data_IF_650700213898
#
_entry.id   IF_650700213898
#
_cell.length_a   1.000
_cell.length_b   1.000
_cell.length_c   1.000
_cell.angle_alpha   90.00
_cell.angle_beta   90.00
_cell.angle_gamma   90.00
#
_symmetry.space_group_name_H-M   'P 1'
#
loop_
_entity.id
_entity.type
_entity.pdbx_description
1 polymer ?
#
# COMPACT_ATOMS: atom_id res chain seq x y z
N UNK A 1 -7.05 27.13 12.36
CA UNK A 1 -7.01 25.89 12.14
C UNK A 1 -5.45 25.95 11.30
N UNK A 2 -4.89 25.00 11.90
CA UNK A 2 -3.55 24.17 11.27
C UNK A 2 -3.77 23.33 9.98
N UNK A 3 -2.74 24.06 8.88
CA UNK A 3 -3.04 23.08 7.77
C UNK A 3 -2.01 21.41 7.80
N UNK A 4 -3.07 20.29 6.85
CA UNK A 4 -1.68 19.46 6.92
C UNK A 4 -2.18 19.07 5.41
N UNK A 5 -0.98 18.20 4.64
CA UNK A 5 -1.77 17.88 3.37
C UNK A 5 -0.99 16.72 2.98
N UNK A 6 -1.43 15.72 2.08
CA UNK A 6 -1.01 14.21 1.93
C UNK A 6 0.69 14.43 1.09
N UNK A 7 0.67 16.08 0.57
CA UNK A 7 2.20 16.54 0.22
C UNK A 7 3.15 16.93 1.37
N UNK A 8 3.07 16.69 2.55
CA UNK A 8 3.80 17.13 3.57
C UNK A 8 5.08 16.52 3.82
N UNK A 9 6.16 17.64 4.49
CA UNK A 9 7.36 16.74 4.55
C UNK A 9 8.00 15.65 5.27
N UNK A 10 6.33 15.71 6.42
CA UNK A 10 6.58 14.26 7.37
C UNK A 10 6.27 13.53 6.89
N UNK A 11 5.12 13.42 5.56
CA UNK A 11 5.00 12.35 4.85
C UNK A 11 5.78 11.96 3.72
N UNK A 12 6.37 12.63 3.23
CA UNK A 12 7.81 12.60 2.54
C UNK A 12 8.60 11.27 3.06
N UNK A 13 9.10 11.91 4.46
CA UNK A 13 9.83 11.05 5.23
C UNK A 13 9.23 9.97 5.61
N UNK A 14 8.22 9.31 6.13
CA UNK A 14 7.53 7.95 6.26
C UNK A 14 7.06 7.35 5.02
N UNK A 15 6.67 7.98 3.65
CA UNK A 15 7.61 7.12 2.82
C UNK A 15 8.63 6.78 2.08
N UNK A 16 9.50 7.60 2.70
CA UNK A 16 10.93 7.15 2.76
C UNK A 16 11.48 5.95 3.44
N UNK A 17 11.17 5.89 4.66
CA UNK A 17 11.34 5.06 5.41
C UNK A 17 11.11 3.85 5.12
N UNK A 18 9.33 3.64 4.66
CA UNK A 18 8.99 2.82 4.31
C UNK A 18 9.43 1.78 3.17
N UNK A 19 9.98 2.87 1.77
CA UNK A 19 10.94 2.47 0.51
C UNK A 19 11.90 1.86 1.61
N UNK A 20 12.93 2.29 2.02
CA UNK A 20 14.13 1.57 3.06
C UNK A 20 14.15 0.34 3.18
N UNK A 21 12.94 0.49 4.39
CA UNK A 21 12.55 -0.95 5.21
C UNK A 21 12.19 -2.15 3.82
N UNK A 22 11.87 -1.78 2.67
CA UNK A 22 12.02 -1.89 1.39
C UNK A 22 12.76 -3.18 0.53
N UNK A 23 14.00 -2.27 1.26
CA UNK A 23 15.26 -2.55 0.60
C UNK A 23 15.82 -3.46 0.97
N UNK A 24 15.86 -3.31 2.53
CA UNK A 24 16.37 -3.97 3.68
C UNK A 24 15.53 -5.59 3.09
N UNK A 25 13.93 -5.37 2.93
CA UNK A 25 13.54 -6.82 3.28
C UNK A 25 13.70 -7.31 1.70
N UNK A 26 13.96 -6.61 1.07
CA UNK A 26 14.29 -7.25 -0.32
C UNK A 26 15.59 -8.36 -0.35
N UNK A 27 16.53 -7.13 0.27
CA UNK A 27 18.10 -7.69 0.08
C UNK A 27 17.78 -9.49 0.95
N UNK A 28 16.99 -9.51 2.14
CA UNK A 28 16.73 -10.46 2.68
C UNK A 28 16.21 -11.68 2.72
N UNK A 29 15.24 -11.27 1.34
CA UNK A 29 14.54 -11.95 0.71
C UNK A 29 15.39 -12.70 -0.39
N UNK A 30 16.34 -11.87 -0.97
CA UNK A 30 17.20 -12.50 -2.22
C UNK A 30 18.29 -13.56 -1.79
N UNK A 31 18.80 -13.51 -0.25
CA UNK A 31 19.33 -13.85 0.62
C UNK A 31 18.57 -16.16 0.43
N UNK A 32 17.63 -15.58 1.05
CA UNK A 32 16.26 -16.57 1.22
C UNK A 32 15.94 -17.33 -0.18
N UNK A 33 16.78 -17.29 -1.84
CA UNK A 33 16.33 -17.47 -2.71
C UNK A 33 16.97 -18.32 -2.59
N UNK A 34 18.40 -18.71 -2.05
CA UNK A 34 19.53 -20.02 -2.05
C UNK A 34 18.65 -21.03 -1.29
N UNK A 35 17.61 -21.40 -0.99
CA UNK A 35 16.98 -22.01 -0.06
C UNK A 35 16.22 -22.96 -1.46
N UNK A 36 15.91 -22.79 -2.39
CA UNK A 36 15.11 -23.48 -4.01
C UNK A 36 16.46 -24.29 -4.41
N UNK A 37 15.57 -25.43 -4.65
CA UNK A 37 16.62 -26.28 -5.66
C UNK A 37 15.61 -26.63 -6.76
N UNK A 38 16.29 -25.88 -8.34
CA UNK A 38 15.14 -25.92 -9.58
C UNK A 38 15.14 -27.43 -9.55
N UNK A 39 15.37 -28.41 -8.82
CA UNK A 39 15.45 -30.15 -9.17
C UNK A 39 14.85 -30.10 -8.33
N UNK A 40 14.54 -29.61 -7.25
CA UNK A 40 13.79 -30.30 -5.94
C UNK A 40 12.42 -29.12 -5.60
N UNK A 41 11.78 -28.38 -6.38
CA UNK A 41 11.35 -27.44 -6.08
C UNK A 41 9.95 -28.12 -5.28
N UNK A 42 9.16 -29.10 -5.14
CA UNK A 42 8.41 -29.74 -4.03
C UNK A 42 8.87 -30.06 -2.61
N UNK A 43 10.25 -30.44 -2.71
CA UNK A 43 10.57 -30.02 -1.22
C UNK A 43 11.51 -28.57 -0.85
N UNK A 44 12.04 -28.03 -1.48
CA UNK A 44 12.66 -26.58 -1.07
C UNK A 44 11.54 -25.63 -1.24
N UNK A 45 10.22 -25.04 -2.00
CA UNK A 45 9.36 -24.26 -1.38
C UNK A 45 8.81 -24.17 -0.14
N UNK A 46 8.62 -25.23 0.25
CA UNK A 46 7.82 -25.06 1.47
C UNK A 46 8.17 -24.31 2.77
N UNK A 47 9.85 -25.12 2.88
CA UNK A 47 10.85 -24.56 3.56
C UNK A 47 11.24 -23.04 3.60
N UNK A 48 11.54 -22.61 2.40
CA UNK A 48 11.04 -21.53 1.80
C UNK A 48 10.60 -20.28 2.19
N UNK A 49 8.94 -20.80 1.57
CA UNK A 49 8.00 -20.15 2.35
C UNK A 49 8.26 -19.70 3.95
N UNK A 50 8.02 -20.96 4.63
CA UNK A 50 8.59 -20.64 5.93
C UNK A 50 9.74 -19.72 6.46
N UNK A 51 10.51 -19.86 5.99
CA UNK A 51 11.86 -18.43 5.99
C UNK A 51 11.28 -17.48 5.90
N UNK A 52 10.26 -17.36 4.85
CA UNK A 52 10.32 -16.35 4.55
C UNK A 52 9.09 -15.49 5.02
N UNK A 53 8.37 -15.79 5.75
CA UNK A 53 7.03 -15.92 6.71
C UNK A 53 7.79 -15.32 8.32
N UNK A 54 8.72 -15.45 8.59
CA UNK A 54 9.84 -15.39 9.40
C UNK A 54 10.14 -13.68 8.98
N UNK A 55 10.44 -13.86 8.45
CA UNK A 55 11.18 -12.34 7.40
C UNK A 55 10.02 -11.18 7.73
N UNK A 56 8.79 -11.69 7.04
CA UNK A 56 7.68 -10.85 6.89
C UNK A 56 7.27 -10.56 8.06
N UNK A 57 6.81 -11.30 8.96
CA UNK A 57 6.58 -10.61 10.25
C UNK A 57 7.72 -9.93 10.83
N UNK A 58 8.87 -10.23 10.98
CA UNK A 58 9.89 -8.84 11.59
C UNK A 58 9.95 -7.75 11.16
N UNK A 59 10.07 -7.71 9.91
CA UNK A 59 9.89 -6.92 8.88
C UNK A 59 8.50 -5.52 9.41
N UNK A 60 7.13 -6.45 9.26
CA UNK A 60 5.95 -5.77 9.67
C UNK A 60 5.93 -5.28 10.92
N UNK A 61 6.60 -5.85 12.25
CA UNK A 61 6.53 -5.23 13.67
C UNK A 61 7.45 -3.92 13.27
N UNK A 62 8.54 -4.15 12.43
CA UNK A 62 9.11 -2.40 12.38
C UNK A 62 8.85 -1.44 11.41
N UNK A 63 7.81 -1.96 10.64
CA UNK A 63 6.73 -1.40 9.72
C UNK A 63 5.84 -0.69 10.98
N UNK A 64 5.37 -1.25 11.49
CA UNK A 64 4.47 -0.98 12.69
C UNK A 64 5.11 0.10 13.61
N UNK A 65 6.19 -0.25 14.27
CA UNK A 65 6.81 0.85 14.78
C UNK A 65 6.90 1.98 14.39
N UNK A 66 7.67 1.84 13.21
CA UNK A 66 7.57 3.58 12.36
C UNK A 66 6.28 3.89 11.68
N UNK A 67 5.62 3.42 11.59
CA UNK A 67 3.61 4.22 12.00
C UNK A 67 3.64 4.98 13.05
N UNK A 68 3.66 4.14 14.61
CA UNK A 68 3.67 5.23 15.26
C UNK A 68 4.61 6.01 15.91
N UNK A 69 5.88 5.98 15.57
CA UNK A 69 6.06 7.02 15.45
C UNK A 69 6.17 8.40 14.25
N UNK A 70 5.36 7.76 13.14
CA UNK A 70 5.34 9.25 12.48
C UNK A 70 3.96 9.36 13.37
N UNK A 71 2.41 8.91 13.56
CA UNK A 71 1.80 9.02 14.21
C UNK A 71 1.67 10.10 14.98
N UNK A 72 2.84 9.96 15.91
CA UNK A 72 2.81 10.37 17.42
C UNK A 72 3.31 12.11 16.91
N UNK A 73 4.48 12.08 15.99
CA UNK A 73 4.72 13.05 15.15
C UNK A 73 3.70 14.03 14.39
N UNK A 74 2.87 13.62 13.85
CA UNK A 74 1.83 14.08 13.68
C UNK A 74 0.97 14.77 14.65
N UNK A 75 0.32 13.68 15.61
CA UNK A 75 -0.47 14.16 16.62
C UNK A 75 0.34 15.46 17.39
N UNK A 76 1.32 15.83 17.41
CA UNK A 76 2.38 16.59 18.01
C UNK A 76 2.29 17.59 17.41
N UNK A 77 2.65 18.04 16.16
CA UNK A 77 2.53 18.81 15.20
C UNK A 77 1.34 19.40 14.69
N UNK A 78 0.55 18.60 14.62
CA UNK A 78 -1.27 19.16 15.24
C UNK A 78 -1.64 19.92 16.94
N UNK A 79 -0.98 20.13 17.41
CA UNK A 79 -1.13 20.61 18.81
C UNK A 79 -1.96 19.76 19.52
N UNK A 80 -2.22 18.23 19.04
CA UNK A 80 -3.53 17.60 19.55
C UNK A 80 -2.98 17.48 21.38
N UNK A 81 -4.09 18.19 22.44
CA UNK A 81 -3.28 17.48 23.66
C UNK A 81 -4.42 16.45 24.31
N UNK A 82 -3.15 16.02 25.51
CA UNK A 82 -3.27 14.62 25.99
C UNK A 82 -2.49 13.72 25.72
N UNK A 83 -2.50 12.32 26.16
CA UNK A 83 -1.60 11.17 25.97
C UNK A 83 -2.90 10.45 25.07
N UNK A 84 -2.13 9.90 24.26
CA UNK A 84 -2.70 8.17 23.38
C UNK A 84 -1.49 8.26 22.94
N UNK A 85 -1.78 6.49 23.24
CA UNK A 85 -0.71 5.50 22.97
C UNK A 85 -0.86 4.51 21.33
N UNK A 86 0.09 4.74 20.59
CA UNK A 86 -0.09 4.40 19.50
C UNK A 86 -0.47 2.28 19.53
N UNK A 87 -1.47 1.78 19.39
CA UNK A 87 -2.16 0.71 18.70
C UNK A 87 -0.89 0.41 17.85
N UNK A 88 -0.14 -0.53 17.99
CA UNK A 88 0.78 -1.77 16.48
C UNK A 88 -0.15 -2.40 16.40
N UNK A 89 -0.32 -3.03 14.93
CA UNK A 89 -0.55 -3.93 14.24
C UNK A 89 -0.20 -4.86 14.20
N UNK A 90 -0.93 -6.49 14.69
CA UNK A 90 -0.45 -7.15 14.48
C UNK A 90 0.57 -7.59 13.53
N UNK A 91 1.46 -8.47 13.43
CA UNK A 91 1.81 -9.03 11.95
C UNK A 91 0.60 -9.82 11.33
N UNK A 92 1.02 -10.09 10.18
CA UNK A 92 0.47 -10.19 9.37
C UNK A 92 0.19 -12.11 9.44
N UNK A 93 -1.32 -12.55 9.92
CA UNK A 93 -1.25 -14.11 9.64
C UNK A 93 -0.55 -15.09 8.97
N UNK A 94 0.21 -15.97 9.54
CA UNK A 94 0.92 -16.73 9.10
C UNK A 94 0.30 -17.34 7.07
N UNK A 95 -0.82 -17.82 7.53
CA UNK A 95 -1.57 -17.97 6.87
C UNK A 95 -1.95 -17.66 5.79
N UNK A 96 -1.82 -15.99 5.68
CA UNK A 96 -2.32 -14.95 4.80
C UNK A 96 -0.51 -15.21 4.24
N UNK A 97 0.40 -14.92 4.52
CA UNK A 97 1.63 -15.36 4.16
C UNK A 97 1.89 -16.39 2.96
N UNK A 98 1.45 -17.51 3.63
CA UNK A 98 1.58 -18.64 3.15
C UNK A 98 0.25 -18.77 1.84
N UNK A 99 -0.43 -18.35 1.69
CA UNK A 99 -1.29 -17.88 0.83
C UNK A 99 -0.72 -17.53 -0.49
N UNK A 100 -0.53 -15.80 -0.32
CA UNK A 100 0.17 -15.00 -0.68
C UNK A 100 1.71 -16.00 -1.62
N UNK A 101 2.15 -16.93 -0.96
CA UNK A 101 3.71 -17.03 -1.60
C UNK A 101 3.23 -18.62 -2.30
N UNK A 102 2.42 -18.96 -1.78
CA UNK A 102 1.76 -20.45 -2.40
C UNK A 102 1.26 -19.93 -4.23
N UNK A 103 0.35 -18.75 -3.96
CA UNK A 103 -0.33 -17.73 -4.87
C UNK A 103 1.18 -16.95 -5.93
N UNK A 104 2.26 -17.09 -5.43
CA UNK A 104 3.33 -16.12 -6.39
C UNK A 104 4.05 -17.58 -7.11
N UNK A 105 4.58 -18.48 -6.28
CA UNK A 105 4.70 -19.72 -7.03
C UNK A 105 4.18 -20.66 -7.87
N UNK A 106 2.67 -20.46 -8.21
CA UNK A 106 1.92 -21.26 -8.57
C UNK A 106 2.36 -21.54 -9.97
N UNK A 107 3.05 -21.12 -10.35
CA UNK A 107 3.32 -21.35 -11.83
C UNK A 107 4.91 -22.16 -11.84
N UNK A 108 5.42 -22.58 -11.29
CA UNK A 108 6.52 -23.44 -10.98
C UNK A 108 5.91 -24.90 -11.10
N UNK A 109 4.61 -24.89 -10.68
CA UNK A 109 4.43 -26.33 -10.76
C UNK A 109 3.98 -26.56 -11.99
N UNK A 110 4.67 -28.02 -12.52
CA UNK A 110 3.91 -29.05 -13.75
C UNK A 110 2.29 -28.95 -13.92
N UNK A 111 2.19 -28.18 -15.33
CA UNK A 111 0.19 -28.83 -15.72
C UNK A 111 0.79 -29.38 -16.60
N UNK A 112 -0.96 -30.20 -16.97
CA UNK A 112 -1.13 -30.88 -18.35
C UNK A 112 -0.97 -29.50 -19.45
N UNK A 113 -0.15 -29.58 -20.92
CA UNK A 113 0.32 -28.95 -21.67
C UNK A 113 -1.04 -28.70 -22.03
N UNK A 114 -2.03 -29.01 -22.49
CA UNK A 114 -3.55 -29.16 -22.82
C UNK A 114 -4.32 -28.02 -22.08
N UNK A 115 -4.04 -27.71 -20.88
CA UNK A 115 -4.67 -26.29 -19.95
C UNK A 115 -3.40 -25.39 -19.41
N UNK A 116 -2.48 -25.69 -20.19
CA UNK A 116 -1.32 -24.72 -19.31
C UNK A 116 -1.47 -23.46 -20.08
N UNK A 117 -1.31 -22.66 -18.78
CA UNK A 117 -1.30 -20.71 -19.96
C UNK A 117 -0.24 -20.98 -20.52
N UNK A 118 0.18 -19.87 -21.17
CA UNK A 118 1.54 -19.06 -22.01
C UNK A 118 2.46 -18.84 -20.65
N UNK A 119 1.85 -18.16 -19.35
CA UNK A 119 3.01 -18.22 -18.36
C UNK A 119 4.04 -19.25 -18.29
N UNK A 120 2.80 -20.72 -17.75
CA UNK A 120 3.10 -21.88 -17.72
C UNK A 120 3.98 -22.42 -18.50
N UNK A 121 3.75 -22.34 -19.95
CA UNK A 121 4.81 -23.01 -20.63
C UNK A 121 6.16 -22.50 -20.82
N UNK A 122 6.46 -21.52 -20.55
CA UNK A 122 7.85 -20.43 -20.70
C UNK A 122 9.16 -21.07 -19.58
N UNK A 123 10.07 -21.50 -19.90
CA UNK A 123 11.33 -22.07 -19.12
C UNK A 123 11.34 -22.36 -17.88
N UNK A 124 11.59 -23.23 -17.03
CA UNK A 124 11.78 -22.96 -15.97
C UNK A 124 12.63 -21.74 -14.91
N UNK A 125 13.67 -21.27 -15.59
CA UNK A 125 14.21 -20.28 -15.30
C UNK A 125 13.56 -18.76 -15.18
N UNK A 126 12.95 -18.70 -16.41
CA UNK A 126 11.60 -18.00 -16.71
C UNK A 126 10.48 -17.33 -15.21
N UNK A 127 10.08 -19.06 -15.33
CA UNK A 127 8.64 -18.55 -14.17
C UNK A 127 9.29 -18.96 -13.02
N UNK A 128 10.51 -19.58 -12.79
CA UNK A 128 11.11 -18.57 -11.15
C UNK A 128 11.10 -17.76 -10.96
N UNK A 129 11.87 -16.98 -11.88
CA UNK A 129 12.00 -15.54 -12.07
C UNK A 129 10.73 -14.58 -11.70
N UNK A 130 9.97 -14.91 -12.54
CA UNK A 130 8.57 -14.54 -12.43
C UNK A 130 7.65 -15.12 -10.93
N UNK A 131 8.09 -15.73 -10.73
CA UNK A 131 7.78 -16.43 -9.30
C UNK A 131 8.05 -15.55 -8.12
N UNK A 132 9.86 -15.17 -8.44
CA UNK A 132 10.28 -14.53 -7.03
C UNK A 132 10.03 -13.00 -7.57
N UNK A 133 9.63 -12.38 -8.75
CA UNK A 133 9.36 -11.25 -8.70
C UNK A 133 7.80 -11.42 -7.93
N UNK A 134 6.67 -11.56 -8.01
CA UNK A 134 5.25 -12.10 -7.42
C UNK A 134 5.63 -12.06 -6.14
N UNK A 135 6.65 -13.02 -5.52
CA UNK A 135 6.93 -13.09 -4.05
C UNK A 135 7.23 -11.78 -3.69
N UNK A 136 8.54 -10.94 -4.04
CA UNK A 136 8.87 -9.77 -3.22
C UNK A 136 7.49 -8.63 -3.47
N UNK A 137 6.85 -8.69 -4.65
CA UNK A 137 5.73 -7.62 -4.32
C UNK A 137 4.87 -7.59 -3.31
N UNK A 138 4.34 -9.24 -3.28
CA UNK A 138 3.35 -9.74 -2.13
C UNK A 138 4.23 -9.72 -0.72
N UNK A 139 4.95 -9.72 -0.43
CA UNK A 139 5.68 -9.61 0.76
C UNK A 139 5.94 -8.34 1.13
N UNK A 140 6.17 -7.53 0.26
CA UNK A 140 6.76 -6.03 0.42
C UNK A 140 5.10 -5.57 0.65
N UNK A 141 4.16 -5.48 -0.03
CA UNK A 141 2.42 -5.55 0.47
C UNK A 141 2.18 -5.33 2.21
N UNK A 142 2.44 -7.00 2.10
CA UNK A 142 2.34 -7.45 3.53
C UNK A 142 3.13 -7.08 4.92
N UNK A 143 4.06 -6.55 4.56
CA UNK A 143 5.01 -5.52 5.30
C UNK A 143 4.69 -4.43 5.39
N UNK A 144 4.47 -3.92 4.21
CA UNK A 144 3.90 -2.08 4.26
C UNK A 144 2.43 -2.36 4.71
N UNK A 145 1.91 -3.23 4.89
CA UNK A 145 0.21 -2.95 5.50
C UNK A 145 0.67 -2.86 7.20
N UNK A 146 1.41 -3.73 7.70
CA UNK A 146 1.58 -3.68 8.90
C UNK A 146 1.32 -2.42 9.45
N UNK A 147 2.23 -1.41 8.48
CA UNK A 147 2.16 0.20 8.79
C UNK A 147 1.05 0.58 8.85
N UNK A 148 0.14 0.06 8.14
CA UNK A 148 -0.68 0.93 7.52
C UNK A 148 -2.07 1.36 8.46
N UNK A 149 -1.90 -0.35 8.49
CA UNK A 149 -3.00 -1.01 9.50
C UNK A 149 -2.74 -0.24 10.62
N UNK A 150 -1.66 -0.05 11.04
CA UNK A 150 -1.02 0.31 12.50
C UNK A 150 -2.04 2.21 12.98
N UNK A 151 -1.30 3.01 11.57
CA UNK A 151 -2.08 4.24 11.17
C UNK A 151 -3.77 4.25 11.37
N UNK A 152 -4.00 3.33 10.41
CA UNK A 152 -5.81 3.25 10.73
C UNK A 152 -6.30 2.71 11.94
N UNK A 153 -5.72 1.86 12.95
CA UNK A 153 -6.33 1.77 14.01
C UNK A 153 -5.78 3.00 15.19
N UNK A 154 -4.95 3.81 14.91
CA UNK A 154 -4.54 4.47 15.57
C UNK A 154 -5.68 5.87 15.17
N UNK A 155 -6.22 6.13 14.02
CA UNK A 155 -6.97 7.28 13.35
C UNK A 155 -8.12 6.51 14.22
N UNK A 156 -8.78 5.14 14.20
CA UNK A 156 -9.99 4.66 14.58
C UNK A 156 -9.74 4.63 16.02
N UNK A 157 -8.85 4.56 17.20
CA UNK A 157 -9.02 4.96 18.15
C UNK A 157 -8.85 6.15 19.02
N UNK A 158 -7.82 7.00 18.53
CA UNK A 158 -7.73 8.31 19.15
C UNK A 158 -8.87 9.43 19.11
N UNK A 159 -9.52 9.73 20.11
CA UNK A 159 -10.56 10.62 20.30
C UNK A 159 -10.46 12.14 19.03
N UNK A 160 -9.16 12.51 18.90
CA UNK A 160 -8.93 13.52 18.61
C UNK A 160 -8.46 13.10 16.98
N UNK A 161 -8.52 12.03 16.09
CA UNK A 161 -8.21 11.98 15.35
C UNK A 161 -9.77 11.78 14.26
N UNK A 162 -10.08 13.20 12.99
CA UNK A 162 -11.05 13.02 12.56
C UNK A 162 -11.26 12.05 11.24
N UNK A 163 -10.14 11.72 11.06
CA UNK A 163 -9.96 10.63 9.32
C UNK A 163 -8.29 10.68 9.23
N UNK A 164 -8.07 10.06 7.74
CA UNK A 164 -6.95 10.06 7.28
C UNK A 164 -7.14 10.21 5.84
N UNK A 165 -5.90 10.93 5.01
CA UNK A 165 -6.11 10.64 3.64
C UNK A 165 -4.14 9.68 3.57
N UNK A 166 -4.93 9.62 1.88
CA UNK A 166 -3.92 8.51 1.11
C UNK A 166 -2.55 9.69 0.61
N UNK A 167 -1.78 9.51 1.09
CA UNK A 167 -0.31 10.14 0.29
C UNK A 167 0.11 9.32 -0.71
N UNK A 168 -0.21 9.73 -1.77
CA UNK A 168 0.41 8.63 -2.96
C UNK A 168 1.64 9.14 -3.30
N UNK A 169 2.83 8.54 -4.16
CA UNK A 169 3.72 9.33 -4.37
C UNK A 169 3.69 9.61 -5.57
N UNK A 170 4.13 10.70 -6.52
CA UNK A 170 4.32 10.73 -8.22
C UNK A 170 4.33 9.66 -8.86
N UNK A 171 5.11 8.60 -9.01
CA UNK A 171 4.84 7.51 -9.63
C UNK A 171 4.06 6.43 -8.70
N UNK A 172 2.82 7.04 -8.79
CA UNK A 172 2.08 5.80 -7.78
C UNK A 172 1.09 5.51 -8.99
N UNK A 173 0.63 4.07 -8.79
CA UNK A 173 -0.33 3.50 -9.99
C UNK A 173 -1.78 4.25 -9.96
N UNK A 174 -2.03 3.80 -10.80
CA UNK A 174 -3.62 4.86 -11.22
C UNK A 174 -4.57 4.69 -10.81
N UNK A 175 -4.49 3.65 -9.58
CA UNK A 175 -5.72 3.35 -8.37
C UNK A 175 -5.24 4.05 -7.40
N UNK A 176 -3.94 4.32 -7.23
CA UNK A 176 -3.78 4.83 -5.79
C UNK A 176 -3.20 6.19 -6.08
N UNK A 177 -3.42 6.88 -7.43
CA UNK A 177 -4.03 8.17 -7.59
C UNK A 177 -4.85 8.75 -7.67
N UNK A 178 -5.97 7.53 -7.86
CA UNK A 178 -7.59 7.88 -7.64
C UNK A 178 -7.50 8.12 -6.06
N UNK A 179 -7.21 7.08 -5.73
CA UNK A 179 -7.22 6.96 -3.97
C UNK A 179 -6.82 8.19 -3.19
N UNK A 180 -5.73 9.09 -3.97
CA UNK A 180 -4.88 10.08 -3.12
C UNK A 180 -6.05 11.34 -3.90
N UNK A 181 -6.41 11.77 -4.90
CA UNK A 181 -7.20 12.73 -5.23
C UNK A 181 -8.16 13.08 -4.54
N UNK A 182 -9.13 11.64 -3.86
CA UNK A 182 -10.49 12.11 -3.33
C UNK A 182 -10.09 12.53 -1.77
N UNK A 183 -8.72 13.04 -1.69
CA UNK A 183 -8.54 13.46 0.04
C UNK A 183 -8.98 12.77 1.25
N UNK A 184 -9.23 14.04 2.32
CA UNK A 184 -9.24 12.89 3.50
C UNK A 184 -10.58 11.96 3.48
N UNK A 185 -10.90 10.55 3.80
CA UNK A 185 -11.65 10.16 4.66
C UNK A 185 -12.18 10.28 6.09
N UNK A 186 -13.10 10.32 6.27
CA UNK A 186 -13.94 9.95 7.61
C UNK A 186 -13.63 9.17 8.27
N UNK A 187 -13.36 9.60 9.92
CA UNK A 187 -13.28 8.26 10.39
C UNK A 187 -15.01 7.62 11.08
N UNK A 188 -16.09 8.68 11.21
CA UNK A 188 -17.41 8.63 10.95
C UNK A 188 -18.10 9.73 10.15
N UNK A 189 -19.23 9.64 9.91
CA UNK A 189 -20.33 10.68 9.10
C UNK A 189 -20.45 11.99 10.18
N UNK A 190 -20.26 11.31 11.79
CA UNK A 190 -20.38 12.82 13.01
C UNK A 190 -19.31 13.85 12.73
N UNK A 191 -18.09 13.27 12.20
CA UNK A 191 -16.32 13.96 12.14
C UNK A 191 -16.38 14.51 10.86
N UNK A 192 -17.42 14.06 9.67
CA UNK A 192 -16.96 15.05 8.56
C UNK A 192 -17.56 16.16 8.38
N UNK A 193 -18.47 16.63 9.26
CA UNK A 193 -18.91 17.77 9.14
C UNK A 193 -19.42 18.57 7.80
N UNK A 194 -20.13 19.99 7.89
CA UNK A 194 -20.51 20.17 6.43
C UNK A 194 -19.66 20.08 5.18
N UNK A 195 -18.07 20.02 5.13
CA UNK A 195 -17.23 19.15 4.43
C UNK A 195 -17.04 17.81 3.72
N UNK A 196 -18.10 17.24 4.51
CA UNK A 196 -18.30 15.64 4.20
C UNK A 196 -19.02 15.95 2.36
N UNK A 197 -17.70 15.19 1.55
CA UNK A 197 -17.57 15.10 0.42
C UNK A 197 -18.49 12.95 0.44
N UNK A 198 -20.22 13.61 0.12
CA UNK A 198 -20.80 12.42 0.08
C UNK A 198 -20.40 10.99 -0.14
N UNK A 199 -19.12 11.23 -1.39
CA UNK A 199 -18.83 10.06 -1.88
C UNK A 199 -17.99 9.40 -1.20
N UNK A 200 -17.42 9.62 0.28
CA UNK A 200 -16.28 9.29 1.00
C UNK A 200 -16.71 8.83 1.99
N UNK A 201 -17.90 7.52 2.60
CA UNK A 201 -17.87 7.13 3.21
C UNK A 201 -17.59 5.46 3.14
N UNK A 202 -17.18 4.97 4.01
CA UNK A 202 -17.26 3.45 3.88
C UNK A 202 -15.74 2.85 3.82
N UNK A 203 -14.93 2.35 4.83
CA UNK A 203 -13.53 2.27 5.35
C UNK A 203 -13.08 1.01 3.76
N UNK A 204 -13.97 0.26 3.68
CA UNK A 204 -13.37 -1.23 2.87
C UNK A 204 -12.99 -1.24 1.58
N UNK A 205 -13.46 0.24 0.86
CA UNK A 205 -12.65 0.56 -0.41
C UNK A 205 -11.45 1.15 -0.57
N UNK A 206 -11.26 2.50 0.25
CA UNK A 206 -10.09 3.13 0.56
C UNK A 206 -8.90 2.30 1.08
N UNK A 207 -9.16 1.46 2.01
CA UNK A 207 -8.04 0.75 2.62
C UNK A 207 -7.16 -0.17 1.59
N UNK A 208 -7.64 -0.43 0.73
CA UNK A 208 -7.01 -1.50 -0.19
C UNK A 208 -5.74 -0.66 -1.07
N UNK A 209 -4.79 -1.90 -1.08
CA UNK A 209 -3.49 -1.48 -1.80
C UNK A 209 -2.91 -2.49 -2.58
N UNK A 210 -2.23 -2.56 -3.23
CA UNK A 210 -1.59 -3.15 -4.51
C UNK A 210 -0.55 -3.84 -3.60
N UNK A 211 0.05 -4.98 -4.88
CA UNK A 211 1.35 -5.17 -4.47
C UNK A 211 2.35 -4.23 -5.46
N UNK A 212 3.44 -3.99 -4.43
CA UNK A 212 4.67 -3.15 -5.07
C UNK A 212 4.13 -1.85 -4.76
N UNK A 213 3.51 -1.40 -3.93
CA UNK A 213 2.64 -0.25 -3.57
C UNK A 213 3.78 0.82 -2.50
N UNK A 214 4.15 1.96 -2.69
CA UNK A 214 4.44 2.81 -1.46
C UNK A 214 3.76 3.81 -1.17
N UNK A 215 2.47 3.73 -1.01
CA UNK A 215 1.92 4.63 -0.77
C UNK A 215 1.42 4.75 0.24
N UNK A 216 1.07 5.81 1.45
CA UNK A 216 1.04 5.57 2.74
C UNK A 216 0.13 6.58 3.28
N UNK A 217 -0.57 6.30 4.66
CA UNK A 217 -1.57 7.31 4.57
C UNK A 217 -1.02 8.14 6.26
N UNK A 218 -1.65 9.74 6.27
CA UNK A 218 -2.08 10.72 6.61
C UNK A 218 -3.21 10.87 7.86
N UNK A 219 -2.85 10.92 9.12
CA UNK A 219 -3.70 11.47 9.84
C UNK A 219 -4.28 12.47 10.08
N UNK A 220 -5.63 12.85 9.99
CA UNK A 220 -5.73 14.22 10.28
C UNK A 220 -6.38 14.15 11.78
N UNK A 221 -6.24 15.47 12.27
CA UNK A 221 -6.89 15.61 13.83
C UNK A 221 -7.81 17.34 13.85
N UNK A 222 -8.69 16.70 14.64
CA UNK A 222 -9.52 17.95 14.73
C UNK A 222 -8.56 19.37 15.09
N UNK A 223 -9.53 20.03 14.16
CA UNK A 223 -8.87 21.43 14.64
C UNK A 223 -7.73 21.95 12.94
N UNK A 224 -7.76 20.82 12.35
CA UNK A 224 -6.53 20.80 11.23
C UNK A 224 -7.75 20.82 9.95
N UNK A 225 -7.14 21.57 8.65
CA UNK A 225 -7.69 21.71 7.47
C UNK A 225 -6.80 21.30 6.98
N UNK A 226 -7.28 19.50 6.37
CA UNK A 226 -6.80 19.14 5.32
C UNK A 226 -7.30 19.39 3.86
N UNK A 227 -5.65 19.51 2.64
CA UNK A 227 -5.69 20.55 1.61
C UNK A 227 -4.60 19.16 0.81
N UNK A 228 -5.37 19.05 -0.58
CA UNK A 228 -4.70 18.01 -1.42
C UNK A 228 -3.26 18.71 -2.06
N UNK A 229 -2.42 17.80 -2.18
CA UNK A 229 -1.30 18.37 -2.42
C UNK A 229 -1.31 18.63 -4.35
N UNK A 230 -0.52 19.72 -4.39
CA UNK A 230 -0.29 20.08 -5.56
C UNK A 230 -0.66 18.70 -7.14
N UNK A 231 -0.30 17.92 -6.79
CA UNK A 231 -0.10 16.53 -7.63
C UNK A 231 -1.58 15.95 -7.52
N UNK A 232 -2.19 15.68 -6.03
CA UNK A 232 -3.25 15.13 -6.34
C UNK A 232 -4.85 15.91 -6.39
N UNK A 233 -4.28 17.22 -6.18
CA UNK A 233 -5.13 18.15 -6.99
C UNK A 233 -5.47 17.97 -8.13
N UNK A 234 -4.25 18.01 -9.36
CA UNK A 234 -4.19 17.60 -10.99
C UNK A 234 -5.07 16.45 -11.05
N UNK A 235 -4.82 15.36 -10.26
CA UNK A 235 -4.97 14.02 -10.32
C UNK A 235 -7.17 14.11 -10.04
N UNK A 236 -7.32 14.90 -9.02
CA UNK A 236 -8.45 15.24 -9.10
C UNK A 236 -9.65 15.62 -10.45
N UNK A 237 -8.48 16.95 -10.75
CA UNK A 237 -8.99 17.65 -12.48
C UNK A 237 -9.31 16.81 -13.32
N UNK A 238 -7.92 15.94 -13.66
CA UNK A 238 -8.14 14.78 -14.48
C UNK A 238 -9.07 13.91 -14.45
N UNK A 239 -9.10 13.56 -12.83
CA UNK A 239 -10.76 12.37 -12.75
C UNK A 239 -11.38 13.15 -13.24
N UNK A 240 -12.25 14.25 -12.44
CA UNK A 240 -13.29 14.80 -12.75
C UNK A 240 -13.75 15.53 -14.38
N UNK A 241 -12.50 15.34 -15.16
CA UNK A 241 -12.79 15.77 -16.49
C UNK A 241 -13.07 14.92 -17.50
N UNK A 242 -12.17 13.45 -17.37
CA UNK A 242 -12.57 12.11 -18.16
C UNK A 242 -12.77 11.68 -17.47
N UNK A 243 -13.22 10.54 -16.20
CA UNK A 243 -13.50 9.43 -15.50
C UNK A 243 -14.82 9.46 -14.79
N UNK A 244 -14.83 10.81 -14.11
CA UNK A 244 -16.34 11.24 -13.25
C UNK A 244 -17.58 10.77 -14.33
N UNK A 245 -18.58 9.67 -13.59
CA UNK A 245 -19.60 10.08 -14.09
C UNK A 245 -20.05 8.16 -15.22
N UNK A 246 -18.87 7.90 -14.96
CA UNK A 246 -18.67 6.41 -15.75
C UNK A 246 -18.63 5.18 -15.20
N UNK A 247 -19.88 4.87 -14.10
CA UNK A 247 -19.94 3.80 -13.25
C UNK A 247 -19.43 2.58 -13.87
N UNK A 248 -18.49 1.68 -13.37
CA UNK A 248 -17.96 0.74 -13.75
C UNK A 248 -16.63 0.75 -14.63
N UNK A 249 -16.21 1.86 -15.38
CA UNK A 249 -15.49 2.20 -15.98
C UNK A 249 -14.52 3.37 -15.52
N UNK A 250 -14.93 3.66 -14.76
CA UNK A 250 -13.83 4.73 -13.85
C UNK A 250 -12.36 4.72 -14.09
N UNK A 251 -11.84 4.01 -13.27
CA UNK A 251 -10.54 3.71 -13.20
C UNK A 251 -9.95 3.15 -14.04
N UNK A 252 -10.19 2.56 -15.68
CA UNK A 252 -10.26 2.68 -17.02
C UNK A 252 -9.41 4.10 -17.47
N UNK A 253 -10.91 4.77 -17.49
CA UNK A 253 -10.88 5.75 -18.16
C UNK A 253 -9.56 6.90 -17.54
N UNK A 254 -9.67 6.71 -16.06
CA UNK A 254 -8.95 7.49 -15.52
C UNK A 254 -7.41 7.12 -15.58
N UNK A 255 -6.95 5.79 -15.74
CA UNK A 255 -5.67 5.49 -16.38
C UNK A 255 -5.30 6.03 -18.03
N UNK A 256 -5.96 6.02 -18.42
CA UNK A 256 -5.90 6.43 -19.42
C UNK A 256 -5.60 7.81 -19.82
N UNK A 257 -6.30 8.86 -19.26
CA UNK A 257 -6.29 9.90 -18.93
C UNK A 257 -5.17 10.27 -18.35
N UNK A 258 -4.44 9.94 -17.48
CA UNK A 258 -3.62 9.77 -16.90
C UNK A 258 -2.09 9.80 -18.05
N UNK A 259 -1.96 8.61 -18.29
CA UNK A 259 -1.40 8.66 -19.48
C UNK A 259 -1.12 10.08 -21.04
N UNK A 260 -2.29 10.41 -20.71
CA UNK A 260 -2.14 11.73 -21.77
C UNK A 260 -1.83 12.80 -21.08
N UNK A 261 -2.41 13.20 -19.81
CA UNK A 261 -2.30 14.93 -19.05
C UNK A 261 -1.62 14.91 -17.77
N UNK A 262 -1.01 13.41 -17.07
CA UNK A 262 -0.27 13.83 -15.82
C UNK A 262 1.03 14.16 -16.25
N UNK A 263 1.91 14.76 -15.81
CA UNK A 263 3.56 15.63 -15.96
C UNK A 263 4.53 14.36 -15.00
N UNK A 264 3.51 13.51 -14.71
CA UNK A 264 4.25 12.35 -14.07
C UNK A 264 4.04 11.12 -14.28
N UNK A 265 3.99 10.45 -15.54
CA UNK A 265 3.88 9.80 -16.24
C UNK A 265 4.29 8.33 -15.16
N UNK A 266 4.00 7.33 -14.86
CA UNK A 266 4.27 5.91 -14.01
C UNK A 266 5.65 5.72 -14.66
N UNK A 267 6.00 5.26 -14.26
CA UNK A 267 7.03 4.20 -14.82
C UNK A 267 6.99 3.34 -15.40
N UNK A 268 7.34 2.97 -16.46
CA UNK A 268 6.93 1.77 -17.22
C UNK A 268 5.22 1.42 -17.85
N UNK A 269 4.78 2.63 -18.41
CA UNK A 269 3.06 2.86 -18.88
C UNK A 269 3.45 3.18 -20.49
N UNK A 270 4.63 3.45 -20.94
CA UNK A 270 4.76 3.64 -22.57
C UNK A 270 4.79 2.57 -23.25
#
# INVERSE_FOLDING_TARGET
MSKTSDGSASSGRWRAAQRGLTRLLLRDLLTLRRLLDQNRLQATVPPWIDAVTEVVGRYSETSATLAADFYDGEREAAGVPGSFTVPLADAPPDEQVDSALRWATKDLWQRNEAVATVAQREPLDVRIQAAMAKADSATQKLVADGGRETLRQAVQQDRQAVGYARAAALGACAFCRLMASRGMVYKTAGTAGRDANERFTGDASVAKFHNDCHCVITPVFRGQRFELSPHAAEWDRIYREYAQGHPGDQLRLFRQALAEHDSNPLPGSN
#
